data_IF_906933817393
#
_entry.id   IF_906933817393
#
_cell.length_a   1.000
_cell.length_b   1.000
_cell.length_c   1.000
_cell.angle_alpha   90.00
_cell.angle_beta   90.00
_cell.angle_gamma   90.00
#
_symmetry.space_group_name_H-M   'P 1'
#
loop_
_entity.id
_entity.type
_entity.pdbx_description
1 polymer ?
#
# COMPACT_ATOMS: atom_id res chain seq x y z
N UNK A 1 -20.56 23.12 23.86
CA UNK A 1 -19.47 22.85 22.96
C UNK A 1 -17.91 24.07 23.09
N UNK A 2 -17.13 23.55 23.60
CA UNK A 2 -16.10 24.41 23.62
C UNK A 2 -14.74 24.38 23.16
N UNK A 3 -14.11 24.61 22.46
CA UNK A 3 -13.15 25.03 21.26
C UNK A 3 -11.72 24.36 22.12
N UNK A 4 -11.04 24.02 22.14
CA UNK A 4 -9.90 23.46 22.73
C UNK A 4 -9.08 23.88 21.65
N UNK A 5 -8.62 25.22 21.63
CA UNK A 5 -6.89 25.96 21.21
C UNK A 5 -6.17 25.60 21.94
N UNK A 6 -5.27 24.62 21.46
CA UNK A 6 -4.02 24.19 22.12
C UNK A 6 -3.02 25.41 21.17
N UNK A 7 -2.18 26.25 22.11
CA UNK A 7 -1.32 27.38 22.37
C UNK A 7 -0.01 26.69 22.11
N UNK A 8 0.39 27.29 20.79
CA UNK A 8 2.41 26.43 20.73
C UNK A 8 2.95 27.24 21.61
N UNK A 9 3.56 26.53 21.90
CA UNK A 9 4.99 26.57 23.04
C UNK A 9 6.26 26.78 21.82
N UNK A 10 6.28 28.05 21.44
CA UNK A 10 7.02 27.99 20.33
C UNK A 10 8.56 28.16 20.84
N UNK A 11 9.59 27.18 21.01
CA UNK A 11 11.12 26.91 21.14
C UNK A 11 11.47 27.35 19.42
N UNK A 12 12.05 29.05 19.25
CA UNK A 12 12.61 29.27 18.26
C UNK A 12 13.91 28.49 18.13
N UNK A 13 14.08 27.45 17.54
CA UNK A 13 15.82 26.84 17.28
C UNK A 13 15.92 27.53 16.00
N UNK A 14 16.34 28.46 15.54
CA UNK A 14 16.92 29.28 14.32
C UNK A 14 18.19 28.42 13.67
N UNK A 15 18.19 28.09 12.24
CA UNK A 15 19.26 28.27 11.55
C UNK A 15 19.60 26.56 11.95
N UNK A 16 18.94 25.67 10.80
CA UNK A 16 19.29 24.74 9.94
C UNK A 16 18.35 24.83 8.94
N UNK A 17 19.19 25.37 7.50
CA UNK A 17 17.77 25.29 6.59
C UNK A 17 18.15 23.40 6.27
N UNK A 18 17.16 22.73 6.40
CA UNK A 18 17.17 21.13 6.86
C UNK A 18 17.02 20.64 5.16
N UNK A 19 17.97 20.82 4.26
CA UNK A 19 17.99 20.01 3.48
C UNK A 19 18.33 18.82 3.64
N UNK A 20 17.10 18.09 3.95
CA UNK A 20 16.44 16.40 4.19
C UNK A 20 17.87 15.95 3.22
N UNK A 21 18.47 15.32 2.85
CA UNK A 21 19.95 14.78 2.31
C UNK A 21 18.56 13.55 1.34
N UNK A 22 18.50 13.37 0.05
CA UNK A 22 18.42 12.59 -1.05
C UNK A 22 18.99 11.17 -0.37
N UNK A 23 17.85 10.21 -0.32
CA UNK A 23 18.62 8.77 0.04
C UNK A 23 18.26 7.49 -1.16
N UNK A 24 19.39 7.21 -1.35
CA UNK A 24 18.43 6.59 -2.60
C UNK A 24 18.70 4.83 -1.80
N UNK A 25 17.73 3.53 -2.37
CA UNK A 25 17.44 2.93 -1.67
C UNK A 25 17.10 2.05 -2.92
N UNK A 26 17.66 0.98 -3.54
CA UNK A 26 17.12 0.06 -4.12
C UNK A 26 16.03 -0.69 -4.34
N UNK A 27 15.33 -0.62 -5.66
CA UNK A 27 13.88 -1.84 -4.61
C UNK A 27 14.18 -2.74 -4.77
N UNK A 28 15.72 -3.59 -5.26
CA UNK A 28 15.35 -5.04 -5.17
C UNK A 28 15.29 -5.88 -6.23
N UNK A 29 15.10 -7.21 -5.82
CA UNK A 29 14.65 -8.15 -7.21
C UNK A 29 13.19 -7.99 -7.11
N UNK A 30 12.80 -7.67 -8.83
CA UNK A 30 11.83 -7.50 -8.64
C UNK A 30 10.55 -9.10 -8.80
N UNK A 31 10.12 -9.75 -7.77
CA UNK A 31 9.91 -10.40 -7.35
C UNK A 31 7.93 -11.10 -6.97
N UNK A 32 7.76 -11.98 -7.41
CA UNK A 32 6.16 -12.50 -7.46
C UNK A 32 5.86 -13.07 -5.77
N UNK A 33 7.00 -12.66 -5.01
CA UNK A 33 6.61 -12.82 -3.43
C UNK A 33 6.53 -11.57 -2.66
N UNK A 34 5.75 -11.51 -1.46
CA UNK A 34 5.81 -10.38 -1.02
C UNK A 34 7.03 -10.19 -0.57
N UNK A 35 8.23 -8.70 -0.25
CA UNK A 35 9.25 -8.10 -0.32
C UNK A 35 9.54 -8.26 1.23
N UNK A 36 7.89 -8.30 1.95
CA UNK A 36 7.92 -8.29 3.83
C UNK A 36 6.94 -9.65 3.64
N UNK A 37 7.34 -10.05 5.06
CA UNK A 37 6.40 -10.84 5.37
C UNK A 37 4.75 -10.35 5.81
N UNK A 38 3.72 -10.65 5.20
CA UNK A 38 2.19 -10.45 5.71
C UNK A 38 1.60 -11.60 5.43
N UNK A 39 1.99 -12.78 6.31
CA UNK A 39 1.47 -14.26 5.80
C UNK A 39 2.15 -15.10 5.24
N UNK A 40 1.26 -16.48 4.94
CA UNK A 40 1.31 -17.57 4.19
C UNK A 40 0.01 -17.05 3.05
N UNK A 41 0.46 -17.38 1.79
CA UNK A 41 -0.89 -18.15 1.05
C UNK A 41 -1.13 -18.65 1.39
N UNK A 42 -3.26 -18.40 1.94
CA UNK A 42 -3.80 -19.86 2.62
C UNK A 42 -5.03 -20.18 1.77
N UNK A 43 -4.85 -21.66 0.76
CA UNK A 43 -5.58 -22.16 0.02
C UNK A 43 -6.44 -23.05 1.23
N UNK A 44 -8.29 -22.58 1.11
CA UNK A 44 -9.49 -23.08 1.71
C UNK A 44 -10.30 -22.73 0.32
N UNK A 45 -11.01 -24.46 0.32
CA UNK A 45 -12.71 -24.51 0.03
C UNK A 45 -13.51 -23.34 0.56
N UNK A 46 -13.15 -23.32 1.68
CA UNK A 46 -13.90 -21.71 2.01
C UNK A 46 -13.24 -20.35 2.68
N UNK A 47 -12.10 -20.44 2.00
CA UNK A 47 -12.00 -18.91 2.17
C UNK A 47 -9.90 -18.73 2.58
N UNK A 48 -9.91 -17.95 3.00
CA UNK A 48 -8.61 -17.53 2.90
C UNK A 48 -8.14 -16.89 5.18
N UNK A 49 -7.37 -17.03 5.69
CA UNK A 49 -7.07 -16.96 7.13
C UNK A 49 -7.78 -15.47 7.39
N UNK A 50 -7.79 -14.75 6.55
CA UNK A 50 -8.11 -13.27 6.72
C UNK A 50 -9.39 -12.81 6.42
N UNK A 51 -9.88 -13.79 5.21
CA UNK A 51 -11.42 -13.93 4.90
C UNK A 51 -12.48 -15.00 4.48
N UNK A 52 -12.98 -14.96 5.86
CA UNK A 52 -13.80 -16.53 6.13
C UNK A 52 -15.37 -16.17 5.83
N UNK A 53 -16.28 -17.04 5.78
CA UNK A 53 -17.46 -16.59 5.61
C UNK A 53 -18.09 -16.90 7.07
N UNK A 54 -18.85 -15.92 7.34
CA UNK A 54 -19.81 -15.96 8.36
C UNK A 54 -20.81 -17.32 8.92
N UNK A 55 -21.39 -17.68 9.70
CA UNK A 55 -22.04 -18.85 9.97
C UNK A 55 -23.41 -18.98 8.88
N UNK A 56 -23.81 -18.40 8.31
CA UNK A 56 -24.38 -18.30 7.15
C UNK A 56 -24.07 -18.07 5.70
N UNK A 57 -22.89 -18.42 5.61
CA UNK A 57 -21.67 -18.51 4.38
C UNK A 57 -21.36 -16.82 3.44
N UNK A 58 -21.91 -15.98 4.36
CA UNK A 58 -21.61 -14.80 3.62
C UNK A 58 -20.21 -14.36 4.00
N UNK A 59 -19.91 -13.32 3.00
CA UNK A 59 -18.31 -12.79 2.88
C UNK A 59 -18.71 -11.57 3.56
N UNK A 60 -18.15 -11.16 4.78
CA UNK A 60 -18.62 -9.53 5.72
C UNK A 60 -17.09 -8.68 5.01
N UNK A 61 -17.66 -7.80 4.46
CA UNK A 61 -16.41 -6.88 4.02
C UNK A 61 -16.05 -6.00 4.87
N UNK A 62 -14.77 -5.91 5.18
CA UNK A 62 -13.90 -5.23 6.64
C UNK A 62 -12.17 -5.30 6.31
N UNK A 63 -12.04 -4.60 7.24
CA UNK A 63 -10.59 -5.05 7.41
C UNK A 63 -9.96 -4.90 9.21
N UNK A 64 -9.29 -6.03 9.30
CA UNK A 64 -8.78 -5.78 10.41
C UNK A 64 -7.44 -5.48 10.56
N UNK A 65 -7.11 -4.88 10.98
CA UNK A 65 -5.73 -3.83 10.89
C UNK A 65 -5.26 -3.75 12.76
N UNK A 66 -3.68 -4.15 12.56
CA UNK A 66 -2.69 -4.32 13.73
C UNK A 66 -1.70 -3.03 13.44
N UNK A 67 -1.06 -3.09 14.02
CA UNK A 67 0.26 -2.30 14.19
C UNK A 67 0.73 -2.55 15.58
N UNK A 68 2.20 -2.26 15.18
CA UNK A 68 3.00 -2.07 16.18
C UNK A 68 4.69 -1.37 16.03
N UNK A 69 4.89 -0.25 16.81
CA UNK A 69 6.29 0.15 16.97
C UNK A 69 7.65 -1.01 17.03
N UNK A 70 8.32 -1.21 15.66
CA UNK A 70 10.07 -1.67 15.78
C UNK A 70 10.97 -0.85 16.22
N UNK A 71 12.37 -1.79 16.12
CA UNK A 71 13.34 -0.68 16.58
C UNK A 71 13.56 0.21 15.55
N UNK A 72 12.70 -0.28 14.05
CA UNK A 72 13.50 0.69 13.20
C UNK A 72 12.71 1.19 12.50
N UNK A 73 11.43 0.90 12.55
CA UNK A 73 10.21 1.56 11.57
C UNK A 73 8.70 1.38 12.40
N UNK A 74 7.63 1.81 12.19
CA UNK A 74 6.57 1.17 12.48
C UNK A 74 6.00 0.63 11.42
N UNK A 75 5.24 -0.71 12.00
CA UNK A 75 4.58 -1.63 10.65
C UNK A 75 2.98 -1.60 11.00
N UNK A 76 1.73 -1.49 10.21
CA UNK A 76 0.88 -1.76 10.38
C UNK A 76 0.52 -2.89 9.30
N UNK A 77 -0.62 -3.87 9.99
CA UNK A 77 -0.76 -4.96 9.13
C UNK A 77 -1.84 -4.98 9.10
N UNK A 78 -2.72 -5.31 7.99
CA UNK A 78 -4.27 -5.78 7.45
C UNK A 78 -4.66 -6.92 6.57
N UNK A 79 -6.11 -7.77 6.83
CA UNK A 79 -5.92 -8.53 6.43
C UNK A 79 -8.02 -8.33 6.43
N UNK A 80 -8.40 -8.49 5.12
CA UNK A 80 -10.07 -9.01 4.68
C UNK A 80 -10.92 -9.16 3.95
N UNK A 81 -11.67 -9.06 3.48
CA UNK A 81 -12.48 -9.69 2.39
C UNK A 81 -13.33 -8.30 1.87
N UNK A 82 -13.00 -8.36 0.38
CA UNK A 82 -13.54 -7.83 -0.41
C UNK A 82 -14.77 -7.85 -1.40
N UNK A 83 -15.61 -8.08 -1.34
CA UNK A 83 -16.99 -8.52 -2.20
C UNK A 83 -16.63 -7.85 -3.69
N UNK A 84 -15.58 -7.85 -4.40
CA UNK A 84 -15.36 -7.91 -5.96
C UNK A 84 -14.74 -9.01 -6.19
N UNK A 85 -14.36 -9.21 -7.73
CA UNK A 85 -13.69 -10.39 -8.20
C UNK A 85 -12.50 -9.53 -8.14
N UNK A 86 -10.85 -10.75 -8.03
CA UNK A 86 -9.80 -10.12 -8.47
C UNK A 86 -9.63 -9.40 -9.49
N UNK A 87 -10.09 -9.40 -10.26
CA UNK A 87 -9.61 -8.54 -11.55
C UNK A 87 -9.94 -7.68 -11.42
N UNK A 88 -11.16 -7.00 -11.20
CA UNK A 88 -11.62 -5.52 -10.51
C UNK A 88 -10.76 -5.23 -9.79
N UNK A 89 -10.68 -5.97 -8.45
CA UNK A 89 -9.60 -5.25 -7.47
C UNK A 89 -8.05 -4.93 -7.82
N UNK A 90 -7.55 -5.82 -8.74
CA UNK A 90 -6.26 -5.74 -9.35
C UNK A 90 -6.40 -4.68 -10.02
N UNK A 91 -7.11 -4.07 -11.28
CA UNK A 91 -7.85 -3.12 -11.68
C UNK A 91 -7.50 -1.74 -10.80
N UNK A 92 -8.39 -2.07 -9.77
CA UNK A 92 -8.28 -0.76 -9.11
C UNK A 92 -6.93 -0.74 -8.27
N UNK A 93 -6.29 -1.58 -8.14
CA UNK A 93 -4.91 -1.51 -7.78
C UNK A 93 -4.28 -1.08 -8.60
N UNK A 94 -4.10 -0.86 -10.07
CA UNK A 94 -3.73 -1.06 -10.96
C UNK A 94 -4.22 1.04 -11.73
N UNK A 95 -4.60 1.28 -11.28
CA UNK A 95 -5.27 2.98 -11.69
C UNK A 95 -4.82 3.68 -10.21
N UNK A 96 -3.41 4.17 -10.86
CA UNK A 96 -2.67 4.75 -9.85
C UNK A 96 -3.02 6.58 -9.58
N UNK A 97 -3.79 6.90 -10.03
CA UNK A 97 -4.56 8.09 -9.67
C UNK A 97 -5.67 7.38 -8.52
N UNK A 98 -6.14 6.37 -8.76
CA UNK A 98 -6.67 6.19 -7.69
C UNK A 98 -5.73 5.81 -6.09
N UNK A 99 -4.64 5.14 -6.54
CA UNK A 99 -3.49 4.55 -5.44
C UNK A 99 -2.70 5.89 -4.98
N UNK A 100 -2.94 6.92 -5.46
CA UNK A 100 -1.79 8.25 -4.40
C UNK A 100 -2.49 8.08 -3.13
N UNK A 101 -1.52 8.38 -2.66
CA UNK A 101 -1.90 8.30 -0.92
C UNK A 101 -2.64 9.81 -0.80
N UNK A 102 -3.70 10.15 0.62
CA UNK A 102 -4.26 11.05 0.59
C UNK A 102 -3.71 12.00 1.11
N UNK A 103 -2.50 11.89 1.33
CA UNK A 103 -1.62 12.59 2.11
C UNK A 103 -0.83 13.81 1.16
N UNK A 104 -0.41 12.92 -0.37
CA UNK A 104 -0.09 13.63 -1.14
C UNK A 104 -0.66 14.83 -2.42
N UNK A 105 0.06 16.02 -2.22
CA UNK A 105 -0.69 17.29 -3.13
C UNK A 105 0.17 16.93 -4.68
N UNK A 106 0.95 16.20 -4.67
CA UNK A 106 1.40 16.46 -6.25
C UNK A 106 2.06 14.85 -6.40
N UNK A 107 1.10 14.04 -7.26
CA UNK A 107 2.16 12.50 -7.79
C UNK A 107 1.99 12.89 -8.99
N UNK A 108 3.43 12.14 -10.15
CA UNK A 108 3.52 11.90 -11.26
C UNK A 108 3.76 10.37 -11.20
N UNK A 109 3.12 9.33 -12.35
CA UNK A 109 3.19 8.42 -12.72
C UNK A 109 4.22 8.12 -13.81
N UNK A 110 5.63 7.44 -13.95
CA UNK A 110 6.28 6.38 -14.52
C UNK A 110 6.17 5.24 -14.92
N UNK A 111 5.15 4.93 -16.29
CA UNK A 111 5.65 3.42 -16.45
C UNK A 111 6.44 2.66 -16.68
N UNK A 112 7.62 1.68 -16.34
CA UNK A 112 9.04 1.15 -16.47
C UNK A 112 8.55 0.16 -17.49
N UNK A 113 9.44 -0.11 -18.27
CA UNK A 113 9.25 -1.83 -18.36
C UNK A 113 9.48 -3.35 -17.88
N UNK A 114 8.03 -3.69 -17.72
CA UNK A 114 8.31 -5.04 -17.10
C UNK A 114 9.24 -5.93 -17.45
N UNK A 115 9.67 -7.26 -16.47
CA UNK A 115 10.52 -8.29 -17.06
C UNK A 115 9.92 -9.23 -17.34
N UNK A 116 8.17 -9.43 -17.32
CA UNK A 116 7.68 -10.16 -17.72
C UNK A 116 6.39 -9.56 -17.92
N UNK A 117 5.17 -10.21 -19.08
CA UNK A 117 3.69 -10.23 -19.55
C UNK A 117 2.74 -10.01 -18.64
N UNK A 118 3.44 -10.82 -17.57
CA UNK A 118 2.60 -11.02 -16.34
C UNK A 118 2.51 -10.15 -15.10
N UNK A 119 3.31 -9.02 -15.08
CA UNK A 119 4.03 -7.95 -14.44
C UNK A 119 3.75 -6.66 -14.68
N UNK A 120 3.59 -5.80 -13.96
CA UNK A 120 3.51 -4.04 -14.09
C UNK A 120 4.11 -3.22 -13.28
N UNK A 121 5.07 -2.31 -13.74
CA UNK A 121 6.44 -1.78 -13.30
C UNK A 121 6.01 -0.28 -12.95
N UNK A 122 5.80 0.57 -12.16
CA UNK A 122 5.57 1.68 -11.76
C UNK A 122 6.76 2.30 -11.22
N UNK A 123 7.04 3.69 -11.54
CA UNK A 123 7.79 4.71 -10.91
C UNK A 123 7.13 6.00 -10.51
N UNK A 124 6.75 6.24 -9.26
CA UNK A 124 5.84 6.98 -8.75
C UNK A 124 6.27 8.31 -8.21
N UNK A 125 6.41 9.63 -8.85
CA UNK A 125 7.04 10.66 -7.87
C UNK A 125 6.16 11.12 -7.16
N UNK A 126 6.33 11.12 -5.89
CA UNK A 126 5.20 11.98 -4.46
C UNK A 126 5.67 13.03 -4.43
N UNK A 127 5.16 14.04 -3.69
CA UNK A 127 5.45 15.39 -3.08
C UNK A 127 4.50 15.69 -2.36
N UNK A 128 4.90 16.57 -0.76
CA UNK A 128 3.38 17.05 0.19
C UNK A 128 4.34 18.50 -0.12
N UNK A 129 3.25 19.38 0.25
CA UNK A 129 3.56 20.62 0.18
C UNK A 129 3.23 21.12 1.81
N UNK A 130 3.99 21.26 2.97
CA UNK A 130 3.67 21.90 4.16
C UNK A 130 4.56 22.45 4.03
N UNK A 131 4.92 23.01 5.73
CA UNK A 131 5.95 23.96 6.00
C UNK A 131 7.21 23.59 5.44
N UNK A 132 7.78 22.20 5.41
CA UNK A 132 8.34 21.38 4.42
C UNK A 132 8.22 20.55 3.35
N UNK A 133 8.73 21.00 2.21
CA UNK A 133 8.62 20.57 1.37
C UNK A 133 9.01 19.09 1.47
N UNK A 134 8.59 17.84 1.32
CA UNK A 134 8.95 16.32 1.29
C UNK A 134 8.46 15.85 -0.04
N UNK A 135 9.46 15.49 -1.04
CA UNK A 135 9.41 14.99 -2.22
C UNK A 135 10.29 13.16 -2.08
N UNK A 136 9.65 12.30 -2.67
CA UNK A 136 10.39 11.00 -2.64
C UNK A 136 9.46 10.29 -4.01
N UNK A 137 10.47 9.26 -4.54
CA UNK A 137 9.80 8.45 -5.49
C UNK A 137 9.95 6.87 -4.67
N UNK A 138 8.70 5.90 -5.53
CA UNK A 138 8.29 5.06 -4.48
C UNK A 138 8.30 3.88 -6.20
N UNK A 139 8.72 2.92 -5.94
CA UNK A 139 8.53 1.76 -7.03
C UNK A 139 7.36 0.87 -7.05
N UNK A 140 6.08 0.80 -7.43
CA UNK A 140 5.37 0.08 -7.45
C UNK A 140 5.47 -1.47 -8.41
N UNK A 141 5.65 -2.59 -7.87
CA UNK A 141 5.72 -4.02 -8.29
C UNK A 141 4.56 -4.92 -8.78
N UNK A 142 3.82 -4.77 -9.59
CA UNK A 142 2.73 -6.32 -9.50
C UNK A 142 2.92 -6.84 -10.45
N UNK A 143 2.39 -8.51 -9.62
CA UNK A 143 3.18 -9.70 -10.31
C UNK A 143 1.45 -10.80 -10.34
N UNK A 144 1.45 -11.51 -11.13
CA UNK A 144 0.25 -12.48 -11.11
C UNK A 144 1.23 -13.72 -10.84
N UNK A 145 1.14 -14.29 -9.01
CA UNK A 145 1.89 -15.28 -8.35
C UNK A 145 1.48 -16.81 -9.33
N UNK A 146 0.26 -16.76 -9.15
CA UNK A 146 -0.74 -17.75 -9.77
C UNK A 146 -1.97 -17.59 -10.35
N UNK A 147 -2.31 -18.62 -11.23
CA UNK A 147 -3.44 -18.25 -12.43
C UNK A 147 -2.80 -17.26 -13.87
N UNK A 148 -3.78 -16.84 -14.32
CA UNK A 148 -3.04 -16.15 -15.36
C UNK A 148 -3.24 -14.15 -15.89
N UNK A 149 -3.00 -13.36 -15.96
CA UNK A 149 -3.46 -12.20 -16.17
C UNK A 149 -4.76 -11.83 -16.38
N UNK A 150 -5.75 -12.98 -17.33
CA UNK A 150 -6.56 -13.18 -17.34
C UNK A 150 -7.49 -13.44 -17.05
N UNK A 151 -7.21 -14.79 -15.76
CA UNK A 151 -7.46 -15.50 -14.78
C UNK A 151 -6.68 -15.52 -13.36
N UNK A 152 -6.73 -13.97 -12.91
CA UNK A 152 -5.35 -14.18 -11.56
C UNK A 152 -5.94 -15.13 -10.36
N UNK A 153 -5.30 -15.59 -10.14
CA UNK A 153 -5.64 -16.45 -8.88
C UNK A 153 -5.00 -15.76 -7.53
N UNK A 154 -4.37 -15.53 -7.81
CA UNK A 154 -3.14 -14.74 -6.14
C UNK A 154 -2.27 -13.59 -7.20
N UNK A 155 -2.37 -12.48 -6.73
CA UNK A 155 -1.92 -11.23 -7.37
C UNK A 155 -0.92 -10.56 -6.48
N UNK A 156 0.68 -10.41 -6.51
CA UNK A 156 1.29 -10.06 -5.53
C UNK A 156 1.91 -8.31 -6.13
N UNK A 157 2.10 -7.53 -5.07
CA UNK A 157 2.04 -5.64 -5.26
C UNK A 157 2.59 -5.89 -4.27
N UNK A 158 4.14 -5.61 -4.49
CA UNK A 158 5.60 -5.13 -3.79
C UNK A 158 5.68 -3.26 -4.17
N UNK A 159 5.84 -2.50 -2.97
CA UNK A 159 6.30 -1.37 -3.02
C UNK A 159 7.13 -0.70 -2.09
N UNK A 160 8.11 -0.12 -2.38
CA UNK A 160 9.07 0.65 -1.94
C UNK A 160 9.93 1.92 -2.42
N UNK A 161 9.56 3.21 -1.52
CA UNK A 161 10.90 4.09 -1.35
C UNK A 161 11.88 3.59 -2.03
N UNK A 162 12.32 4.45 -3.47
CA UNK A 162 13.85 4.17 -3.71
C UNK A 162 14.54 5.53 -3.75
N UNK A 163 13.61 6.34 -3.63
CA UNK A 163 14.57 7.80 -3.71
C UNK A 163 13.80 8.95 -3.02
N UNK A 164 14.92 9.60 -2.54
CA UNK A 164 13.94 11.30 -2.03
C UNK A 164 14.28 11.46 -0.40
N UNK A 165 13.96 12.36 0.28
CA UNK A 165 14.48 13.52 1.21
C UNK A 165 14.41 12.14 2.62
N UNK A 166 15.01 12.84 3.19
CA UNK A 166 15.24 12.04 4.45
C UNK A 166 14.41 12.18 5.55
N UNK A 167 13.18 12.65 5.34
CA UNK A 167 12.20 12.86 6.02
C UNK A 167 11.50 11.52 6.11
N UNK A 168 11.54 11.01 5.13
CA UNK A 168 10.84 9.52 4.78
C UNK A 168 12.34 8.56 4.28
N UNK A 169 12.87 8.03 5.85
CA UNK A 169 14.40 7.23 5.66
C UNK A 169 13.97 6.00 5.07
N UNK A 170 12.90 5.30 5.66
CA UNK A 170 12.60 4.25 4.91
C UNK A 170 10.87 3.60 4.83
N UNK A 171 10.48 3.05 3.59
CA UNK A 171 9.10 2.85 3.68
C UNK A 171 8.93 1.58 2.18
N UNK A 172 8.37 0.69 2.91
CA UNK A 172 8.16 -0.07 1.70
C UNK A 172 7.32 -1.32 2.39
N UNK A 173 6.21 -2.19 1.52
CA UNK A 173 4.73 -2.89 1.72
C UNK A 173 4.85 -3.62 0.96
N UNK A 174 4.27 -4.47 1.25
CA UNK A 174 3.14 -5.62 0.54
C UNK A 174 1.66 -5.95 0.15
N UNK A 175 1.30 -6.05 -0.80
CA UNK A 175 -0.28 -6.65 -1.09
C UNK A 175 -0.13 -7.70 -1.57
N UNK A 176 -1.20 -8.91 -1.05
CA UNK A 176 -1.08 -9.81 -1.71
C UNK A 176 -2.87 -9.87 -1.65
N UNK A 177 -3.29 -10.48 -3.33
CA UNK A 177 -4.74 -10.69 -3.01
C UNK A 177 -4.72 -11.57 -3.81
N UNK A 178 -6.01 -12.46 -3.35
CA UNK A 178 -6.14 -13.75 -3.33
C UNK A 178 -7.63 -14.52 -3.91
N UNK A 179 -8.14 -14.92 -4.98
CA UNK A 179 -9.47 -14.97 -5.55
C UNK A 179 -9.80 -16.32 -4.30
N UNK A 180 -10.87 -15.95 -3.50
CA UNK A 180 -11.89 -16.62 -2.60
C UNK A 180 -12.86 -17.60 -3.61
N UNK A 181 -13.59 -16.76 -4.01
CA UNK A 181 -14.88 -17.08 -5.06
C UNK A 181 -14.79 -16.16 -6.60
N UNK A 182 -15.81 -16.44 -7.42
CA UNK A 182 -16.13 -15.28 -8.12
C UNK A 182 -16.31 -14.28 -8.08
N UNK A 183 -16.85 -13.80 -6.77
CA UNK A 183 -17.08 -12.34 -6.18
C UNK A 183 -16.15 -11.75 -5.50
N UNK A 184 -15.58 -12.68 -4.90
CA UNK A 184 -14.90 -12.29 -3.18
C UNK A 184 -13.10 -12.49 -3.40
N UNK A 185 -12.62 -11.31 -3.03
CA UNK A 185 -11.11 -11.19 -2.99
C UNK A 185 -10.96 -11.17 -1.42
N UNK A 186 -9.66 -12.00 -1.43
CA UNK A 186 -9.42 -12.04 -0.11
C UNK A 186 -8.12 -10.65 -0.05
N UNK A 187 -7.85 -9.97 0.57
CA UNK A 187 -6.82 -8.60 0.87
C UNK A 187 -5.96 -9.45 2.02
N UNK A 188 -4.87 -8.67 1.87
CA UNK A 188 -3.98 -8.71 3.04
C UNK A 188 -3.00 -7.71 2.47
N UNK A 189 -2.05 -7.14 3.11
CA UNK A 189 -1.45 -6.21 3.32
C UNK A 189 -0.49 -5.90 4.72
N UNK A 190 0.54 -5.74 4.26
CA UNK A 190 1.82 -4.78 5.40
C UNK A 190 2.52 -3.82 5.08
N UNK A 191 2.47 -2.80 5.86
CA UNK A 191 2.85 -1.14 5.89
C UNK A 191 4.28 -1.26 6.98
N UNK A 192 5.64 -1.46 6.12
CA UNK A 192 6.74 -0.75 7.11
C UNK A 192 7.40 1.05 6.64
N UNK A 193 6.93 1.49 8.08
CA UNK A 193 7.39 3.23 7.65
C UNK A 193 8.01 3.12 8.64
N UNK A 194 9.67 4.37 8.22
CA UNK A 194 9.92 5.14 9.16
C UNK A 194 10.22 6.70 8.89
N UNK A 195 9.21 7.21 9.14
CA UNK A 195 8.83 8.56 8.81
C UNK A 195 9.09 9.88 9.88
N UNK A 196 9.36 11.04 10.03
CA UNK A 196 9.27 12.40 10.87
C UNK A 196 7.74 12.09 11.39
N UNK A 197 7.38 12.26 12.74
CA UNK A 197 6.18 12.31 12.61
C UNK A 197 4.93 11.44 12.60
N UNK A 198 5.47 10.20 12.54
CA UNK A 198 4.71 9.41 12.10
C UNK A 198 4.35 8.62 13.56
N UNK A 199 3.08 7.88 13.80
CA UNK A 199 3.01 7.36 14.84
C UNK A 199 2.12 5.91 14.55
N UNK A 200 1.50 4.94 15.09
CA UNK A 200 1.06 3.93 15.12
C UNK A 200 -0.51 3.64 13.91
N UNK A 201 -1.18 4.48 14.51
CA UNK A 201 -2.81 5.15 14.32
C UNK A 201 -2.40 5.76 12.40
N UNK A 202 -1.53 6.20 12.40
CA UNK A 202 -0.96 6.81 10.69
C UNK A 202 -0.93 5.89 9.72
N UNK A 203 -0.35 4.99 10.56
CA UNK A 203 0.11 3.62 9.39
C UNK A 203 -0.75 2.31 9.23
N UNK A 204 -1.50 2.23 10.42
CA UNK A 204 -2.94 1.47 10.03
C UNK A 204 -4.17 2.61 9.12
N UNK A 205 -4.08 4.11 9.28
CA UNK A 205 -4.59 4.40 8.23
C UNK A 205 -4.50 4.23 6.97
N UNK A 206 -3.06 4.48 7.27
CA UNK A 206 -2.65 4.13 5.25
C UNK A 206 -2.89 2.82 4.61
N UNK A 207 -2.99 1.51 5.68
CA UNK A 207 -3.67 0.14 4.98
C UNK A 207 -4.98 0.16 4.90
N UNK A 208 -5.71 0.56 6.13
CA UNK A 208 -7.54 0.92 5.53
C UNK A 208 -7.54 1.85 4.48
N UNK A 209 -6.86 2.82 3.96
CA UNK A 209 -7.00 3.88 2.76
C UNK A 209 -6.85 3.19 1.98
N UNK A 210 -5.75 2.63 1.46
CA UNK A 210 -5.59 1.33 0.34
C UNK A 210 -6.82 0.42 0.67
N UNK A 211 -7.01 -0.45 1.17
CA UNK A 211 -8.05 -1.42 1.41
C UNK A 211 -9.75 -0.65 0.95
N UNK A 212 -9.93 0.74 1.18
CA UNK A 212 -11.35 1.31 0.77
C UNK A 212 -11.05 1.36 -0.34
N UNK A 213 -9.89 1.74 -0.66
CA UNK A 213 -9.62 2.72 -2.87
C UNK A 213 -9.72 1.10 -3.50
N UNK A 214 -9.36 -0.53 -3.20
CA UNK A 214 -9.59 -1.26 -3.63
C UNK A 214 -10.68 -1.93 -3.90
N UNK A 215 -11.73 -2.02 -2.23
CA UNK A 215 -13.15 -2.01 -2.50
C UNK A 215 -14.25 -0.88 -3.12
N UNK A 216 -13.86 -0.22 -3.21
CA UNK A 216 -14.56 0.96 -3.75
C UNK A 216 -14.26 1.55 -4.93
N UNK A 217 -13.19 1.77 -5.57
CA UNK A 217 -12.13 2.22 -6.44
C UNK A 217 -12.62 1.91 -7.83
N UNK A 218 -12.62 2.86 -8.43
CA UNK A 218 -13.12 2.80 -10.10
C UNK A 218 -12.02 1.93 -10.78
N UNK A 219 -11.83 0.67 -10.96
CA UNK A 219 -11.17 -0.12 -11.57
C UNK A 219 -10.69 0.64 -12.94
N UNK A 220 -9.13 0.79 -13.25
CA UNK A 220 -8.78 0.67 -14.39
C UNK A 220 -7.82 -0.35 -15.35
N UNK A 221 -9.20 -0.51 -16.11
CA UNK A 221 -9.15 -2.35 -16.77
C UNK A 221 -8.52 -2.00 -18.18
N UNK A 222 -7.77 -0.56 -18.69
CA UNK A 222 -6.81 -0.58 -20.03
C UNK A 222 -5.83 -1.01 -19.34
N UNK A 223 -5.77 -1.18 -18.38
CA UNK A 223 -4.01 -1.94 -17.53
C UNK A 223 -4.07 -3.49 -17.83
N UNK A 224 -5.16 -3.72 -17.86
CA UNK A 224 -5.66 -5.31 -17.73
C UNK A 224 -5.15 -6.07 -19.25
N UNK A 225 -4.64 -7.17 -19.06
CA UNK A 225 -4.85 -7.96 -20.42
C UNK A 225 -5.36 -8.81 -20.86
#
# INVERSE_FOLDING_TARGET
MKNLSLAFALTVAMALSGCGKDILTPFGALTDEPIIDIGKETRGPTGTDVCQPDANGAYIEGVNLTSREEENFIRADGGGCINRNIKDVWAAALNQNLMVWNTVDESRLEQRTPPSVNTHYFHNYYQVNEFIKVKWFMDWYHSVKRGTPQAPETVVINYKKTEGTSYIPYWEGAIRLEKVNEQVTSFRMGNQIKASRQNEDDVKGAVSDVYVKLQTGEPDRSKLP
#
